data_IF_383944574119
#
_entry.id   IF_383944574119
#
_cell.length_a   1.000
_cell.length_b   1.000
_cell.length_c   1.000
_cell.angle_alpha   90.00
_cell.angle_beta   90.00
_cell.angle_gamma   90.00
#
_symmetry.space_group_name_H-M   'P 1'
#
loop_
_entity.id
_entity.type
_entity.pdbx_description
1 polymer ?
#
# COMPACT_ATOMS: atom_id res chain seq x y z
N UNK A 1 10.26 6.53 -20.58
CA UNK A 1 8.85 5.68 -20.04
C UNK A 1 9.75 4.13 -19.98
N UNK A 2 10.19 3.92 -19.32
CA UNK A 2 11.24 2.18 -19.46
C UNK A 2 10.02 1.40 -19.75
N UNK A 3 9.84 0.28 -20.24
CA UNK A 3 9.03 -0.85 -20.79
C UNK A 3 9.35 -2.01 -19.45
N UNK A 4 9.97 -1.86 -18.67
CA UNK A 4 10.45 -2.58 -17.88
C UNK A 4 8.97 -2.84 -16.53
N UNK A 5 8.16 -1.82 -16.59
CA UNK A 5 7.03 -2.16 -15.26
C UNK A 5 5.98 -2.81 -15.53
N UNK A 6 6.18 -2.67 -17.30
CA UNK A 6 4.40 -3.71 -17.29
C UNK A 6 4.50 -5.09 -17.00
N UNK A 7 5.71 -5.97 -16.91
CA UNK A 7 5.99 -7.18 -16.83
C UNK A 7 5.97 -7.63 -15.38
N UNK A 8 6.35 -6.94 -14.51
CA UNK A 8 6.17 -7.08 -13.00
C UNK A 8 4.90 -6.78 -11.96
N UNK A 9 4.41 -6.12 -13.09
CA UNK A 9 2.75 -5.82 -12.58
C UNK A 9 1.95 -6.64 -12.13
N UNK A 10 1.89 -7.42 -12.84
CA UNK A 10 0.06 -8.46 -12.25
C UNK A 10 0.78 -8.84 -11.02
N UNK A 11 2.03 -9.56 -11.05
CA UNK A 11 2.67 -10.54 -10.08
C UNK A 11 2.80 -9.57 -8.94
N UNK A 12 3.03 -8.34 -8.46
CA UNK A 12 2.80 -7.54 -7.61
C UNK A 12 1.96 -7.34 -7.15
N UNK A 13 0.95 -7.41 -7.67
CA UNK A 13 -0.89 -6.88 -7.17
C UNK A 13 -1.45 -8.11 -6.67
N UNK A 14 -0.80 -9.52 -7.27
CA UNK A 14 -1.31 -10.80 -6.68
C UNK A 14 -0.47 -11.09 -5.21
N UNK A 15 0.62 -10.85 -4.69
CA UNK A 15 1.18 -11.15 -3.95
C UNK A 15 0.99 -10.23 -2.85
N UNK A 16 0.68 -9.06 -3.19
CA UNK A 16 -0.05 -7.95 -2.53
C UNK A 16 -1.14 -8.18 -1.52
N UNK A 17 -2.30 -8.94 -2.48
CA UNK A 17 -3.53 -9.05 -2.08
C UNK A 17 -3.56 -10.55 -1.60
N UNK A 18 -2.69 -11.34 -1.54
CA UNK A 18 -2.21 -12.65 -0.71
C UNK A 18 -2.11 -12.06 0.37
N UNK A 19 -0.68 -11.15 0.47
CA UNK A 19 -0.44 -10.91 1.61
C UNK A 19 -1.60 -10.01 2.94
N UNK A 20 -2.23 -9.63 2.24
CA UNK A 20 -3.68 -8.98 2.73
C UNK A 20 -4.20 -9.60 3.39
N UNK A 21 -5.05 -11.03 2.35
CA UNK A 21 -5.46 -12.02 2.92
C UNK A 21 -4.66 -12.71 3.80
N UNK A 22 -3.93 -12.88 3.85
CA UNK A 22 -3.04 -14.43 4.66
C UNK A 22 -2.75 -13.29 5.89
N UNK A 23 -2.28 -11.87 6.19
CA UNK A 23 -2.51 -11.59 7.40
C UNK A 23 -3.63 -10.81 8.22
N UNK A 24 -4.51 -10.69 7.16
CA UNK A 24 -6.24 -10.76 7.69
C UNK A 24 -6.28 -12.04 8.85
N UNK A 25 -6.31 -13.16 8.51
CA UNK A 25 -6.25 -14.47 8.80
C UNK A 25 -5.71 -14.60 10.35
N UNK A 26 -4.12 -13.97 9.95
CA UNK A 26 -2.87 -14.28 11.38
C UNK A 26 -3.36 -13.09 12.03
N UNK A 27 -4.09 -11.87 12.09
CA UNK A 27 -4.11 -10.82 12.59
C UNK A 27 -2.98 -9.88 12.53
N UNK A 28 -2.19 -9.85 11.48
CA UNK A 28 -0.83 -9.12 11.62
C UNK A 28 -1.01 -8.19 10.55
N UNK A 29 -1.33 -6.85 11.65
CA UNK A 29 -2.04 -5.85 11.60
C UNK A 29 -0.70 -4.77 10.80
N UNK A 30 0.76 -5.33 11.13
CA UNK A 30 1.72 -4.72 10.43
C UNK A 30 2.23 -5.17 9.01
N UNK A 31 2.28 -6.36 8.88
CA UNK A 31 2.31 -6.19 7.63
C UNK A 31 1.34 -6.09 6.40
N UNK A 32 -0.30 -6.39 6.97
CA UNK A 32 -1.36 -5.32 6.28
C UNK A 32 -1.02 -4.03 5.95
N UNK A 33 -0.74 -3.31 6.58
CA UNK A 33 -0.12 -1.90 6.87
C UNK A 33 0.85 -1.42 5.47
N UNK A 34 1.60 -2.58 5.37
CA UNK A 34 3.08 -2.36 4.59
C UNK A 34 2.47 -2.74 3.02
N UNK A 35 1.63 -3.84 3.23
CA UNK A 35 1.14 -4.07 1.63
C UNK A 35 0.31 -3.20 1.01
N UNK A 36 -0.59 -2.41 1.86
CA UNK A 36 -1.23 -1.17 1.35
C UNK A 36 -0.77 0.03 1.22
N UNK A 37 0.30 0.11 1.82
CA UNK A 37 0.99 1.00 1.21
C UNK A 37 1.74 0.84 -0.09
N UNK A 38 2.68 -0.48 0.03
CA UNK A 38 3.33 -0.60 -1.23
C UNK A 38 2.31 -0.31 -2.70
N UNK A 39 0.96 -1.30 -2.27
CA UNK A 39 -0.06 -0.80 -3.14
C UNK A 39 -0.67 0.44 -3.82
N UNK A 40 -0.82 1.35 -3.15
CA UNK A 40 -0.86 2.91 -2.59
C UNK A 40 0.12 3.64 -3.27
N UNK A 41 1.24 3.47 -3.61
CA UNK A 41 2.45 3.74 -4.33
C UNK A 41 2.37 3.09 -5.68
N UNK A 42 2.26 1.85 -6.17
CA UNK A 42 2.16 1.65 -7.33
C UNK A 42 0.74 2.31 -8.08
N UNK A 43 -0.40 2.32 -7.20
CA UNK A 43 -1.78 3.24 -7.78
C UNK A 43 -0.93 4.78 -8.35
N UNK A 44 -0.28 5.26 -7.17
CA UNK A 44 0.37 6.90 -7.20
C UNK A 44 1.29 6.61 -8.81
N UNK A 45 1.54 5.94 -9.00
CA UNK A 45 2.87 5.57 -9.79
C UNK A 45 2.46 5.21 -11.08
N UNK A 46 1.32 4.90 -11.41
CA UNK A 46 0.48 4.72 -12.53
C UNK A 46 -0.39 5.96 -13.02
N UNK A 47 -0.79 7.15 -12.00
CA UNK A 47 -1.81 8.41 -12.32
C UNK A 47 -3.34 7.66 -11.60
N UNK A 48 -3.47 6.47 -10.98
CA UNK A 48 -4.56 6.30 -10.57
C UNK A 48 -4.68 6.77 -8.97
N UNK A 49 -5.12 7.79 -8.65
CA UNK A 49 -5.14 8.91 -7.58
C UNK A 49 -5.99 8.17 -6.45
N UNK A 50 -7.58 7.95 -7.31
CA UNK A 50 -8.69 7.61 -6.14
C UNK A 50 -8.07 6.00 -5.74
N UNK A 51 -7.71 5.02 -6.06
CA UNK A 51 -7.45 4.02 -5.75
C UNK A 51 -6.26 3.82 -4.83
N UNK A 52 -4.82 5.16 -5.32
CA UNK A 52 -3.64 5.00 -4.24
C UNK A 52 -4.53 6.02 -2.99
N UNK A 53 -4.80 6.58 -2.96
CA UNK A 53 -5.76 7.20 -1.71
C UNK A 53 -6.95 6.42 -0.63
N UNK A 54 -7.45 5.61 -1.68
CA UNK A 54 -8.18 4.22 -1.18
C UNK A 54 -7.13 3.99 -0.22
N UNK A 55 -5.97 3.07 -0.79
CA UNK A 55 -4.83 2.11 -0.66
C UNK A 55 -4.25 2.88 1.14
N UNK A 56 -3.91 3.80 0.58
CA UNK A 56 -2.93 4.57 1.61
C UNK A 56 -3.80 4.76 3.15
N UNK A 57 -5.07 5.25 2.95
CA UNK A 57 -6.04 5.38 3.92
C UNK A 57 -6.55 4.07 4.82
N UNK A 58 -6.48 3.21 4.11
CA UNK A 58 -6.28 1.79 4.96
C UNK A 58 -4.60 1.46 5.48
N UNK A 59 -3.85 1.49 5.03
CA UNK A 59 -2.35 1.41 5.53
C UNK A 59 -2.19 2.26 6.79
N UNK A 60 -2.48 3.35 6.91
CA UNK A 60 -2.76 4.70 7.69
C UNK A 60 -3.59 3.83 9.16
N UNK A 61 -5.07 3.51 9.16
CA UNK A 61 -5.34 2.86 10.04
C UNK A 61 -4.83 1.67 10.59
N UNK A 62 -4.18 0.81 9.61
CA UNK A 62 -3.36 -0.65 10.35
C UNK A 62 -2.10 0.30 10.88
N UNK A 63 -1.50 1.21 10.20
CA UNK A 63 -0.21 1.51 11.23
C UNK A 63 -0.48 2.13 12.71
N UNK A 64 -1.71 3.26 12.39
CA UNK A 64 -2.24 3.58 13.47
C UNK A 64 -2.76 2.37 14.64
N UNK A 65 -3.15 1.32 14.43
CA UNK A 65 -3.17 -0.16 15.21
C UNK A 65 -2.04 -0.11 15.79
N UNK A 66 -1.42 -0.11 15.24
CA UNK A 66 0.02 -1.16 15.25
C UNK A 66 1.32 -0.32 15.84
N UNK A 67 1.06 0.87 16.16
CA UNK A 67 2.19 1.69 17.02
C UNK A 67 2.97 1.90 15.71
N UNK A 68 3.03 1.90 14.14
CA UNK A 68 4.49 1.68 13.23
C UNK A 68 4.55 3.47 12.84
N UNK A 69 5.12 4.02 13.85
CA UNK A 69 5.03 5.54 13.84
C UNK A 69 5.83 6.23 12.39
N UNK A 70 6.88 5.20 11.96
CA UNK A 70 7.60 5.54 11.18
C UNK A 70 6.53 5.26 9.40
N UNK A 71 6.21 3.90 9.70
CA UNK A 71 5.34 3.80 8.12
C UNK A 71 3.98 4.86 8.31
N UNK A 72 3.70 5.33 9.16
CA UNK A 72 2.66 6.18 9.54
C UNK A 72 2.96 7.42 9.01
N UNK A 73 3.88 8.01 8.99
CA UNK A 73 4.74 9.25 8.74
C UNK A 73 5.16 9.09 7.09
N UNK A 74 5.62 7.82 6.38
CA UNK A 74 5.49 7.64 4.85
C UNK A 74 3.94 7.39 4.37
N UNK A 75 2.88 7.42 5.09
CA UNK A 75 1.91 6.75 4.32
C UNK A 75 1.34 8.13 4.21
N UNK A 76 1.32 8.81 5.23
CA UNK A 76 0.77 10.58 5.11
C UNK A 76 1.52 11.52 4.05
N UNK A 77 3.11 11.00 4.12
CA UNK A 77 3.49 11.79 3.40
C UNK A 77 3.25 11.47 1.76
N UNK A 78 3.17 10.23 1.24
CA UNK A 78 2.59 9.74 0.41
C UNK A 78 0.89 10.11 -0.18
N UNK A 79 0.10 10.37 0.77
CA UNK A 79 -1.50 10.81 0.93
C UNK A 79 -1.41 12.54 0.29
N UNK A 80 -0.43 13.01 1.33
CA UNK A 80 -0.13 14.29 1.01
C UNK A 80 0.44 14.93 -0.91
N UNK A 81 0.82 14.26 -0.80
CA UNK A 81 1.55 14.36 -2.82
C UNK A 81 0.78 13.49 -3.60
N UNK A 82 -0.41 13.39 -3.31
CA UNK A 82 -1.70 12.72 -4.17
C UNK A 82 -2.54 14.10 -4.57
N UNK A 83 -2.76 14.66 -3.31
CA UNK A 83 -3.66 16.23 -3.65
C UNK A 83 -3.08 17.36 -4.19
#
# INVERSE_FOLDING_TARGET
MSFTCLFFQPFSLFILNKAIEVSKEIGANGTLGTAYLDLGLLHKAKGRTDQARECLSEAIQFFEQGKAETYLKQAREALASID
#
